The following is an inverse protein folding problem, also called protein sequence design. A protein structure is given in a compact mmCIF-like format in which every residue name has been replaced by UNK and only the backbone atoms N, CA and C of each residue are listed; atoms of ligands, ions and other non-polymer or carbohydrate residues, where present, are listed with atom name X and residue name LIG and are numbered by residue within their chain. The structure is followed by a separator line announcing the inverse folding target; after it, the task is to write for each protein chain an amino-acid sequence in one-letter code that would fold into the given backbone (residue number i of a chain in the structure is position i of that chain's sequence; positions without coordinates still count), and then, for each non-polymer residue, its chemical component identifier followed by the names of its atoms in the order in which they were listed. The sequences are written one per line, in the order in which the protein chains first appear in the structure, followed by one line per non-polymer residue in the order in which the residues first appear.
data_IF_119646411420
#
_entry.id   IF_119646411420
#
_cell.length_a   1.000
_cell.length_b   1.000
_cell.length_c   1.000
_cell.angle_alpha   90.00
_cell.angle_beta   90.00
_cell.angle_gamma   90.00
#
_symmetry.space_group_name_H-M   'P 1'
#
loop_
_entity.id
_entity.type
_entity.pdbx_description
1 polymer ?
#
# COMPACT_ATOMS: atom_id res chain seq x y z
N UNK A 1 -10.42 1.11 -16.34
CA UNK A 1 -10.37 0.54 -15.22
C UNK A 1 -11.86 1.95 -14.48
N UNK A 2 -12.41 1.06 -14.00
CA UNK A 2 -14.12 1.78 -13.07
C UNK A 2 -13.12 2.76 -12.37
N UNK A 3 -13.76 4.30 -12.48
CA UNK A 3 -13.41 5.31 -11.70
C UNK A 3 -14.59 5.37 -10.01
N UNK A 4 -13.32 5.10 -9.38
CA UNK A 4 -13.69 5.29 -7.94
C UNK A 4 -14.28 6.06 -7.60
N UNK A 5 -14.59 7.35 -8.12
CA UNK A 5 -14.84 8.71 -6.50
C UNK A 5 -16.49 8.72 -8.22
N UNK A 6 -16.76 7.80 -8.75
CA UNK A 6 -18.23 7.54 -9.05
C UNK A 6 -18.66 6.60 -9.08
N UNK A 7 -18.20 5.54 -8.66
CA UNK A 7 -18.94 3.69 -8.18
C UNK A 7 -19.76 4.17 -6.92
N UNK A 8 -20.49 3.07 -7.25
CA UNK A 8 -21.46 3.26 -5.85
C UNK A 8 -21.30 2.39 -5.23
N UNK A 9 -20.98 2.75 -3.65
CA UNK A 9 -20.79 1.56 -2.79
C UNK A 9 -21.76 1.32 -2.01
N UNK A 10 -23.22 1.71 -2.02
CA UNK A 10 -24.13 1.74 -1.35
C UNK A 10 -24.65 0.00 -0.68
N UNK A 11 -24.09 -0.59 0.02
CA UNK A 11 -24.55 -2.15 0.49
C UNK A 11 -23.36 -3.13 0.29
N UNK A 12 -22.38 -2.22 -0.14
CA UNK A 12 -21.69 -3.07 -0.49
C UNK A 12 -20.09 -3.24 0.65
N UNK A 13 -19.96 -4.52 0.82
CA UNK A 13 -18.25 -4.85 1.86
C UNK A 13 -17.43 -4.58 0.90
N UNK A 14 -16.27 -3.32 1.04
CA UNK A 14 -15.23 -3.47 0.26
C UNK A 14 -13.75 -3.43 0.71
N UNK A 15 -13.68 -4.84 0.19
CA UNK A 15 -11.84 -4.66 0.36
C UNK A 15 -11.31 -3.88 0.31
N UNK A 16 -10.55 -2.98 0.65
CA UNK A 16 -9.16 -2.05 0.56
C UNK A 16 -8.09 -2.68 1.32
N UNK A 17 -6.85 -2.53 0.00
CA UNK A 17 -5.93 -3.00 0.41
C UNK A 17 -4.95 -1.32 0.72
N UNK A 18 -4.53 -1.32 1.88
CA UNK A 18 -3.90 0.03 2.43
C UNK A 18 -2.32 -0.37 2.94
N UNK A 19 -1.97 0.91 2.49
CA UNK A 19 -0.42 0.46 3.59
C UNK A 19 0.03 0.97 4.80
N UNK A 20 -0.80 0.23 5.93
CA UNK A 20 -0.36 0.46 6.96
C UNK A 20 0.36 -0.21 7.96
N UNK A 21 1.60 0.05 7.19
CA UNK A 21 3.24 -0.62 7.70
C UNK A 21 3.58 0.73 8.59
N UNK A 22 3.45 1.27 9.41
CA UNK A 22 3.71 2.16 10.40
C UNK A 22 4.78 1.89 11.02
N UNK A 23 5.41 2.98 11.49
CA UNK A 23 6.53 2.78 12.64
C UNK A 23 5.94 2.54 14.30
N UNK A 24 6.47 1.24 14.60
CA UNK A 24 5.54 1.47 16.24
C UNK A 24 7.06 1.46 17.60
N UNK A 25 6.90 2.51 18.51
CA UNK A 25 7.87 1.89 19.47
C UNK A 25 7.64 0.45 19.98
N UNK A 26 9.16 0.50 20.44
CA UNK A 26 9.46 -1.23 20.66
C UNK A 26 9.04 -1.67 22.28
N UNK A 27 8.47 -0.73 22.95
CA UNK A 27 7.83 -1.51 24.58
C UNK A 27 6.75 -1.06 24.18
N UNK A 28 5.87 -0.41 23.67
CA UNK A 28 4.41 0.28 24.22
C UNK A 28 3.57 -0.66 22.54
N UNK A 29 4.13 -0.26 21.87
CA UNK A 29 4.14 -0.99 20.42
C UNK A 29 2.72 0.61 19.81
N UNK A 30 2.80 1.27 20.51
CA UNK A 30 2.22 2.77 20.07
C UNK A 30 2.99 3.65 18.41
N UNK A 31 2.27 4.13 18.06
CA UNK A 31 1.88 4.52 16.46
C UNK A 31 3.18 5.59 16.44
N UNK A 32 4.36 5.83 16.24
CA UNK A 32 5.14 6.98 16.29
C UNK A 32 5.41 7.92 14.98
N UNK A 33 4.50 7.66 14.01
CA UNK A 33 4.32 8.27 12.69
C UNK A 33 3.10 7.40 11.77
N UNK A 34 1.87 8.41 11.82
CA UNK A 34 0.38 8.14 11.74
C UNK A 34 0.43 8.68 9.66
N UNK A 35 1.35 9.34 9.25
CA UNK A 35 0.81 9.69 8.17
C UNK A 35 0.40 8.43 7.06
N UNK A 36 1.09 7.09 6.81
CA UNK A 36 0.57 6.18 6.12
C UNK A 36 -1.29 6.07 6.26
N UNK A 37 -1.49 6.17 7.79
CA UNK A 37 -3.09 5.98 7.80
C UNK A 37 -3.73 7.35 7.20
N UNK A 38 -3.45 8.73 7.75
CA UNK A 38 -3.99 9.31 7.26
C UNK A 38 -3.82 10.11 5.49
N UNK A 39 -2.66 9.21 5.31
CA UNK A 39 -3.04 9.28 3.45
C UNK A 39 -3.74 8.22 2.95
N UNK A 40 -3.68 6.86 3.25
CA UNK A 40 -5.69 6.40 2.89
C UNK A 40 -6.79 6.71 3.30
N UNK A 41 -7.36 7.82 4.42
CA UNK A 41 -8.07 8.57 4.77
C UNK A 41 -8.81 8.56 3.84
N UNK A 42 -8.92 9.66 3.01
CA UNK A 42 -9.32 10.04 1.87
C UNK A 42 -10.10 9.07 1.35
N UNK A 43 -9.64 7.87 0.64
CA UNK A 43 -10.29 6.88 0.43
C UNK A 43 -11.24 6.17 0.48
N UNK A 44 -10.88 5.78 2.24
CA UNK A 44 -11.48 5.16 3.27
C UNK A 44 -13.19 5.99 3.72
N UNK A 45 -12.86 7.16 3.65
CA UNK A 45 -14.15 7.88 4.42
C UNK A 45 -14.83 8.35 3.13
N UNK A 46 -14.44 8.05 1.81
CA UNK A 46 -15.39 8.11 0.68
C UNK A 46 -15.93 7.06 0.88
N UNK A 47 -15.75 5.78 0.90
CA UNK A 47 -16.56 4.89 1.05
C UNK A 47 -17.70 4.62 1.71
N UNK A 48 -17.25 4.55 2.96
CA UNK A 48 -17.95 4.97 4.08
C UNK A 48 -19.33 6.12 3.81
N UNK A 49 -18.48 7.27 3.59
CA UNK A 49 -19.94 8.50 3.38
C UNK A 49 -20.91 7.98 2.14
N UNK A 50 -20.49 7.18 1.04
CA UNK A 50 -20.71 6.60 -0.41
C UNK A 50 -21.67 5.18 0.13
N UNK A 51 -22.57 5.05 1.95
CA UNK A 51 -23.09 3.42 2.32
C UNK A 51 -22.53 2.66 1.99
N UNK A 52 -21.05 2.15 1.87
CA UNK A 52 -20.01 1.08 1.76
C UNK A 52 -19.51 0.74 3.20
N UNK A 53 -19.62 -0.65 3.53
CA UNK A 53 -18.85 -1.12 4.96
C UNK A 53 -17.18 -1.51 4.64
N UNK A 54 -16.33 -0.97 5.46
CA UNK A 54 -14.98 -1.51 5.28
C UNK A 54 -14.34 -2.75 5.42
N UNK A 55 -13.65 -3.15 4.57
CA UNK A 55 -12.41 -4.40 5.31
C UNK A 55 -11.19 -4.42 4.51
N UNK A 56 -10.56 -3.76 5.71
CA UNK A 56 -9.61 -3.44 5.29
C UNK A 56 -8.37 -4.31 5.68
N UNK A 57 -7.40 -4.51 4.53
CA UNK A 57 -6.01 -5.33 4.31
C UNK A 57 -4.77 -5.43 4.50
N UNK A 58 -3.85 -5.20 5.56
CA UNK A 58 -2.52 -4.47 5.10
C UNK A 58 -1.72 -5.42 5.68
N UNK A 59 -0.31 -4.76 5.87
CA UNK A 59 0.50 -5.24 6.24
C UNK A 59 1.20 -4.77 7.82
N UNK A 60 2.21 -5.60 8.42
CA UNK A 60 2.76 -5.19 9.23
C UNK A 60 4.05 -5.61 9.34
N UNK A 61 5.22 -4.37 9.01
CA UNK A 61 6.85 -5.44 9.22
C UNK A 61 6.81 -6.56 8.60
N UNK A 62 8.16 -7.77 8.69
CA UNK A 62 7.99 -8.54 7.89
C UNK A 62 8.09 -9.89 8.99
N UNK A 63 6.81 -10.39 9.25
CA UNK A 63 6.92 -11.61 9.89
C UNK A 63 8.00 -12.81 8.80
N UNK A 64 8.73 -13.91 9.49
CA UNK A 64 8.73 -14.68 9.38
C UNK A 64 8.53 -16.16 9.13
N UNK A 65 8.32 -16.28 10.62
CA UNK A 65 7.57 -17.40 11.43
C UNK A 65 6.47 -17.35 11.67
N UNK A 66 5.42 -16.82 10.70
CA UNK A 66 4.53 -16.83 11.29
C UNK A 66 3.76 -15.27 12.13
N UNK A 67 2.58 -15.76 12.70
CA UNK A 67 2.02 -14.86 13.40
C UNK A 67 2.97 -14.70 14.31
N UNK A 68 2.99 -13.41 14.94
CA UNK A 68 3.79 -12.76 16.03
C UNK A 68 3.51 -11.42 16.67
N UNK A 69 3.43 -11.37 18.10
CA UNK A 69 2.32 -10.13 18.49
C UNK A 69 3.25 -8.60 17.94
N UNK A 70 4.30 -8.22 18.47
CA UNK A 70 4.78 -6.79 17.40
C UNK A 70 4.79 -7.14 16.36
N UNK A 71 4.23 -7.52 15.06
CA UNK A 71 3.92 -7.43 14.18
C UNK A 71 1.72 -7.84 13.43
N UNK A 72 1.23 -7.67 14.42
CA UNK A 72 0.00 -7.99 15.26
C UNK A 72 -0.86 -6.33 14.28
N UNK A 73 -1.78 -6.43 13.45
CA UNK A 73 -2.53 -5.05 13.54
C UNK A 73 -3.50 -4.36 14.92
N UNK A 74 -3.33 -5.18 15.39
CA UNK A 74 -4.33 -4.75 16.60
C UNK A 74 -3.67 -3.92 16.96
N UNK A 75 -2.81 -3.47 17.07
CA UNK A 75 -1.52 -2.23 17.86
C UNK A 75 -2.07 -0.93 16.86
N UNK A 76 -2.49 -0.98 15.57
CA UNK A 76 -3.19 0.32 15.24
C UNK A 76 -4.18 0.92 14.61
N UNK A 77 -5.04 -0.21 16.02
CA UNK A 77 -6.44 -0.35 16.08
C UNK A 77 -6.76 1.55 15.94
N UNK A 78 -6.68 1.81 17.03
CA UNK A 78 -6.74 2.95 17.55
C UNK A 78 -6.12 4.15 17.25
N UNK A 79 -5.20 3.56 16.32
CA UNK A 79 -4.63 4.85 15.33
C UNK A 79 -5.90 5.34 14.23
N UNK A 80 -6.29 4.08 13.74
CA UNK A 80 -7.28 4.36 12.49
C UNK A 80 -8.34 4.92 12.90
N UNK A 81 -9.07 4.47 14.30
CA UNK A 81 -9.98 5.11 15.06
C UNK A 81 -10.07 6.45 15.09
N UNK A 82 -8.63 6.86 15.76
CA UNK A 82 -8.40 8.59 15.65
C UNK A 82 -8.26 8.67 14.35
N UNK A 83 -8.28 8.45 13.51
CA UNK A 83 -8.07 9.30 11.68
C UNK A 83 -9.14 9.29 11.07
N UNK A 84 -10.24 7.71 11.53
CA UNK A 84 -11.24 7.78 10.83
C UNK A 84 -12.97 8.36 11.35
N UNK A 85 -12.84 8.36 12.94
CA UNK A 85 -13.59 9.10 13.60
C UNK A 85 -15.01 7.54 13.38
N UNK A 86 -14.64 6.57 13.71
CA UNK A 86 -15.53 5.20 13.60
C UNK A 86 -14.38 4.39 14.66
N UNK A 87 -15.51 3.38 15.26
CA UNK A 87 -14.75 1.99 15.70
C UNK A 87 -14.51 1.21 14.82
N UNK A 88 -13.58 0.52 14.94
CA UNK A 88 -12.63 -0.42 14.23
C UNK A 88 -13.07 -2.09 14.68
N UNK A 89 -14.05 -2.73 14.09
CA UNK A 89 -13.87 -4.23 14.75
C UNK A 89 -12.31 -4.93 14.13
N UNK A 90 -12.05 -5.51 14.63
CA UNK A 90 -11.05 -6.16 14.07
C UNK A 90 -10.85 -7.96 14.04
N UNK A 91 -11.04 -8.21 13.29
CA UNK A 91 -10.46 -10.31 13.21
C UNK A 91 -9.25 -10.52 13.28
N UNK A 92 -8.88 -11.37 14.45
CA UNK A 92 -7.69 -12.28 14.72
C UNK A 92 -6.78 -13.05 13.73
N UNK A 93 -7.44 -13.20 12.45
CA UNK A 93 -7.05 -13.60 11.39
C UNK A 93 -7.93 -12.60 9.97
N UNK A 94 -7.38 -13.41 9.15
CA UNK A 94 -7.54 -12.82 7.52
C UNK A 94 -8.25 -13.91 6.90
N UNK A 95 -8.37 -15.23 6.63
CA UNK A 95 -8.74 -15.98 6.02
C UNK A 95 -9.74 -16.74 6.96
N UNK A 96 -9.82 -16.91 7.77
CA UNK A 96 -10.32 -18.10 8.36
C UNK A 96 -11.97 -18.05 9.05
N UNK A 97 -12.81 -18.54 9.48
CA UNK A 97 -14.48 -18.06 10.37
C UNK A 97 -14.42 -16.88 11.12
N UNK A 98 -13.84 -16.64 12.07
CA UNK A 98 -13.87 -15.18 12.39
C UNK A 98 -13.86 -14.30 11.06
N UNK A 99 -12.84 -14.11 9.94
CA UNK A 99 -12.89 -12.71 9.40
C UNK A 99 -13.77 -12.99 8.67
N UNK A 100 -14.56 -14.19 8.17
CA UNK A 100 -15.79 -14.79 7.08
C UNK A 100 -16.96 -13.70 8.17
N UNK A 101 -17.19 -14.78 9.35
CA UNK A 101 -18.27 -14.16 9.88
C UNK A 101 -18.22 -12.55 10.55
N UNK A 102 -17.67 -11.94 10.61
CA UNK A 102 -17.35 -10.93 10.85
C UNK A 102 -17.88 -9.87 9.58
N UNK A 103 -17.26 -10.35 8.51
CA UNK A 103 -17.12 -9.53 7.64
C UNK A 103 -19.00 -9.80 6.50
N UNK A 104 -19.03 -10.68 6.88
CA UNK A 104 -20.68 -11.17 6.56
C UNK A 104 -21.48 -10.94 7.42
N UNK A 105 -21.66 -9.96 8.83
CA UNK A 105 -22.31 -9.46 9.67
C UNK A 105 -21.84 -7.77 9.60
N UNK A 106 -21.25 -7.15 8.75
CA UNK A 106 -20.84 -5.95 8.75
C UNK A 106 -21.46 -5.13 7.87
N UNK A 107 -21.93 -4.20 8.57
CA UNK A 107 -22.95 -3.62 8.33
C UNK A 107 -22.53 -2.35 7.73
N UNK A 108 -22.74 -1.50 6.60
CA UNK A 108 -22.83 0.02 6.09
C UNK A 108 -22.58 0.70 6.92
N UNK A 109 -21.47 1.63 7.00
CA UNK A 109 -20.47 2.89 7.55
C UNK A 109 -19.54 2.43 8.60
N UNK A 110 -19.49 0.58 8.75
CA UNK A 110 -18.98 0.27 9.57
C UNK A 110 -17.61 -0.48 9.03
N UNK A 111 -16.15 -0.40 9.62
CA UNK A 111 -14.86 -0.84 9.46
C UNK A 111 -14.04 -2.29 10.25
N UNK A 112 -13.94 -3.01 9.18
CA UNK A 112 -12.97 -4.15 9.99
C UNK A 112 -12.19 -4.23 9.19
N UNK A 113 -10.77 -4.09 10.43
CA UNK A 113 -9.91 -4.63 10.37
C UNK A 113 -9.17 -6.36 10.21
N UNK A 114 -8.42 -6.54 9.17
CA UNK A 114 -8.38 -8.03 9.27
C UNK A 114 -6.61 -7.98 9.77
N UNK A 115 -6.41 -9.40 10.12
CA UNK A 115 -4.82 -9.16 10.91
C UNK A 115 -3.91 -9.14 9.71
N UNK A 116 -2.54 -9.15 9.70
CA UNK A 116 -1.70 -8.89 8.89
C UNK A 116 -1.53 -9.90 7.73
N UNK A 117 -1.94 -9.57 6.73
CA UNK A 117 -1.65 -10.53 5.65
C UNK A 117 -0.23 -11.28 5.35
N UNK A 118 0.67 -11.15 5.77
CA UNK A 118 2.01 -11.64 5.68
C UNK A 118 2.13 -13.09 6.67
N UNK A 119 1.79 -12.38 7.75
CA UNK A 119 1.40 -13.84 8.59
C UNK A 119 1.11 -15.62 8.10
N UNK A 120 0.38 -14.93 6.79
CA UNK A 120 0.28 -16.28 5.54
C UNK A 120 1.40 -15.94 4.60
N UNK A 121 2.92 -17.33 4.32
CA UNK A 121 3.54 -17.27 3.63
C UNK A 121 3.16 -16.87 2.31
N UNK A 122 1.92 -17.35 1.96
CA UNK A 122 0.83 -17.27 0.68
C UNK A 122 1.11 -15.92 0.34
N UNK A 123 0.56 -14.86 0.74
CA UNK A 123 0.35 -13.64 0.59
C UNK A 123 2.05 -13.27 -0.50
N UNK A 124 3.14 -13.23 0.12
CA UNK A 124 3.85 -12.79 -0.68
C UNK A 124 4.88 -13.75 -1.44
N UNK A 125 4.27 -14.77 -1.76
CA UNK A 125 4.58 -15.81 -2.97
C UNK A 125 3.23 -15.54 -4.40
N UNK A 126 2.31 -14.32 -3.78
CA UNK A 126 1.26 -14.10 -4.87
C UNK A 126 0.39 -15.62 -5.05
N UNK A 127 0.32 -16.29 -4.16
CA UNK A 127 -0.81 -17.47 -4.03
C UNK A 127 -2.23 -16.81 -4.49
N UNK A 128 -2.53 -17.65 -5.53
CA UNK A 128 -4.58 -17.62 -6.05
C UNK A 128 -5.25 -18.05 -5.03
N UNK A 129 -5.03 -19.16 -4.42
CA UNK A 129 -5.76 -20.02 -3.24
C UNK A 129 -6.08 -18.70 -2.45
N UNK A 130 -4.93 -18.39 -1.53
CA UNK A 130 -4.89 -17.61 -0.72
C UNK A 130 -6.18 -16.06 -1.12
N UNK A 131 -5.63 -15.87 -1.96
CA UNK A 131 -6.38 -14.33 -2.54
C UNK A 131 -7.86 -14.65 -2.95
N UNK A 132 -8.13 -16.02 -3.06
CA UNK A 132 -9.62 -15.85 -3.58
C UNK A 132 -9.96 -16.37 -2.11
N UNK A 133 -9.60 -16.69 -1.35
CA UNK A 133 -10.33 -16.48 -0.04
C UNK A 133 -10.38 -15.45 0.66
N UNK A 134 -9.13 -14.54 0.39
CA UNK A 134 -9.40 -12.75 0.25
C UNK A 134 -10.75 -12.62 -0.22
N UNK A 135 -11.05 -12.57 -1.70
CA UNK A 135 -11.88 -12.33 -2.27
C UNK A 135 -13.34 -12.68 -1.87
N UNK A 136 -13.52 -13.69 -1.14
CA UNK A 136 -15.05 -14.15 -0.45
C UNK A 136 -15.48 -13.13 0.35
N UNK A 137 -14.30 -12.45 1.10
CA UNK A 137 -14.72 -11.17 2.04
C UNK A 137 -15.52 -9.80 1.93
N UNK A 138 -15.44 -9.30 0.19
CA UNK A 138 -16.08 -8.30 -0.20
C UNK A 138 -16.53 -8.47 -1.24
N UNK A 139 -17.54 -7.35 -1.82
CA UNK A 139 -18.42 -7.83 -2.80
C UNK A 139 -18.00 -6.90 -3.83
N UNK A 140 -16.53 -5.97 -3.32
CA UNK A 140 -15.97 -5.28 -4.74
C UNK A 140 -14.09 -4.66 -3.59
N UNK A 141 -13.22 -4.60 -4.61
CA UNK A 141 -11.77 -4.64 -4.54
C UNK A 141 -11.15 -3.09 -4.94
N UNK A 142 -10.38 -2.61 -3.88
CA UNK A 142 -9.83 -1.20 -3.94
C UNK A 142 -8.69 -1.60 -3.38
N UNK A 143 -7.69 -1.01 -4.27
CA UNK A 143 -6.10 -1.13 -4.05
C UNK A 143 -5.97 0.62 -3.44
N UNK A 144 -5.32 0.68 -2.47
CA UNK A 144 -4.38 1.85 -2.12
C UNK A 144 -3.20 2.15 -1.99
N UNK A 145 -2.51 0.97 -2.15
CA UNK A 145 -1.22 0.69 -1.18
C UNK A 145 -0.59 0.95 -2.63
N UNK A 146 -0.15 1.88 -2.76
CA UNK A 146 1.02 2.27 -3.85
C UNK A 146 2.50 1.67 -3.19
N UNK A 147 2.82 1.81 -2.48
CA UNK A 147 3.87 1.60 -1.76
C UNK A 147 4.20 0.02 -1.90
N UNK A 148 3.31 -1.01 -2.22
CA UNK A 148 3.09 -2.46 -2.46
C UNK A 148 2.86 -2.90 -3.54
N UNK A 149 2.78 -2.00 -4.31
CA UNK A 149 1.74 -2.03 -5.85
C UNK A 149 3.34 -2.66 -6.76
N UNK A 150 4.16 -2.42 -6.51
CA UNK A 150 5.33 -2.62 -7.34
C UNK A 150 5.80 -4.53 -7.01
N UNK A 151 4.96 -5.17 -6.10
CA UNK A 151 5.39 -6.90 -5.93
C UNK A 151 3.88 -7.39 -6.06
N UNK A 152 4.12 -8.30 -7.27
CA UNK A 152 2.86 -9.37 -7.48
C UNK A 152 2.43 -10.24 -6.17
N UNK A 153 2.15 -9.60 -5.00
CA UNK A 153 1.64 -10.24 -3.90
C UNK A 153 0.14 -10.67 -3.98
N UNK A 154 -0.21 -11.72 -3.36
CA UNK A 154 -1.98 -12.12 -3.03
C UNK A 154 -3.14 -11.21 -3.14
N UNK A 155 -2.87 -9.80 -2.20
CA UNK A 155 -3.63 -8.88 -1.43
C UNK A 155 -3.34 -7.38 -2.53
N UNK A 156 -2.19 -7.77 -3.49
CA UNK A 156 -2.32 -6.74 -4.05
C UNK A 156 -2.41 -6.63 -5.67
N UNK A 157 -2.18 -8.09 -5.89
CA UNK A 157 -2.14 -8.31 -7.58
C UNK A 157 -2.99 -9.61 -8.17
N UNK A 158 -2.87 -10.44 -7.28
CA UNK A 158 -3.71 -11.69 -7.85
C UNK A 158 -5.29 -11.07 -7.45
N UNK A 159 -5.41 -10.92 -6.37
CA UNK A 159 -7.08 -10.56 -5.32
C UNK A 159 -8.14 -9.75 -6.74
N UNK A 160 -7.52 -9.13 -7.55
CA UNK A 160 -7.57 -8.28 -8.34
C UNK A 160 -8.71 -9.34 -9.37
N UNK A 161 -8.15 -10.60 -9.94
CA UNK A 161 -8.78 -11.20 -10.79
C UNK A 161 -9.53 -11.98 -10.48
N UNK A 162 -10.07 -11.83 -9.35
CA UNK A 162 -11.50 -12.43 -8.66
C UNK A 162 -12.45 -11.28 -8.83
N UNK A 163 -12.12 -10.05 -9.01
CA UNK A 163 -13.51 -8.83 -9.48
C UNK A 163 -13.04 -8.49 -10.63
N UNK A 164 -13.67 -8.70 -11.63
CA UNK A 164 -13.30 -8.61 -13.42
C UNK A 164 -13.74 -7.09 -13.55
N UNK A 165 -15.28 -7.20 -12.81
CA UNK A 165 -16.12 -5.71 -13.06
C UNK A 165 -15.48 -4.95 -11.65
N UNK A 166 -15.59 -4.82 -10.65
CA UNK A 166 -15.38 -4.15 -9.60
C UNK A 166 -14.33 -4.22 -8.61
N UNK A 167 -13.32 -3.79 -9.62
CA UNK A 167 -12.07 -3.45 -9.33
C UNK A 167 -11.95 -2.05 -9.12
N UNK A 168 -11.08 -1.12 -8.41
CA UNK A 168 -10.35 -0.22 -8.97
C UNK A 168 -9.25 0.33 -8.09
N UNK A 169 -8.64 1.46 -7.98
CA UNK A 169 -7.97 2.06 -7.06
C UNK A 169 -8.12 3.07 -6.61
N UNK A 170 -7.18 3.22 -5.17
CA UNK A 170 -8.33 4.29 -4.47
C UNK A 170 -7.14 5.83 -4.99
N UNK A 171 -7.54 6.34 -4.14
CA UNK A 171 -6.98 8.28 -4.24
C UNK A 171 -5.48 8.30 -4.20
N UNK A 172 -4.91 7.54 -2.97
CA UNK A 172 -3.70 7.85 -2.79
C UNK A 172 -2.91 7.18 -4.24
N UNK A 173 -3.20 5.69 -4.29
CA UNK A 173 -3.13 5.25 -5.72
C UNK A 173 -2.69 5.68 -6.92
N UNK A 174 -4.12 6.58 -7.51
CA UNK A 174 -4.48 6.86 -8.22
C UNK A 174 -3.87 8.44 -8.28
N UNK A 175 -3.14 8.98 -7.32
CA UNK A 175 -2.49 10.58 -7.52
C UNK A 175 -1.10 9.86 -7.93
N UNK A 176 -0.62 9.05 -7.24
CA UNK A 176 1.06 8.51 -7.31
C UNK A 176 1.31 7.54 -8.88
N UNK A 177 -0.06 7.17 -9.56
CA UNK A 177 -0.42 6.90 -10.82
C UNK A 177 -0.12 7.81 -11.49
N UNK A 178 -0.82 8.87 -11.25
CA UNK A 178 -0.96 9.99 -12.24
C UNK A 178 0.72 11.15 -12.12
N UNK A 179 1.20 11.18 -10.92
CA UNK A 179 2.57 11.83 -10.70
C UNK A 179 3.49 11.06 -11.73
N UNK A 180 3.40 9.73 -11.71
CA UNK A 180 4.54 8.61 -12.59
C UNK A 180 4.14 8.99 -13.61
N UNK A 181 3.05 9.32 -14.05
CA UNK A 181 2.79 9.43 -15.96
C UNK A 181 3.21 10.92 -16.31
N UNK A 182 3.00 11.64 -15.64
CA UNK A 182 3.27 13.42 -15.56
C UNK A 182 4.83 13.45 -16.00
N UNK A 183 5.39 12.76 -14.83
CA UNK A 183 7.30 12.81 -15.23
C UNK A 183 7.41 11.70 -16.34
N UNK A 184 6.70 10.82 -16.79
CA UNK A 184 7.37 9.78 -17.87
C UNK A 184 6.45 10.62 -19.18
N UNK A 185 5.66 10.57 -18.98
CA UNK A 185 4.84 11.01 -20.51
C UNK A 185 4.40 12.37 -20.99
N UNK A 186 4.16 13.67 -19.85
CA UNK A 186 3.86 14.33 -20.06
C UNK A 186 4.26 15.93 -19.70
N UNK A 187 6.32 15.35 -19.63
CA UNK A 187 6.41 16.11 -18.78
C UNK A 187 6.89 17.58 -19.21
N UNK A 188 6.89 18.70 -18.64
CA UNK A 188 7.14 19.77 -19.29
C UNK A 188 8.45 20.61 -18.87
N UNK A 189 8.97 20.64 -20.58
CA UNK A 189 10.53 21.15 -20.16
C UNK A 189 10.89 22.37 -20.41
N UNK A 190 12.00 22.86 -19.52
CA UNK A 190 13.06 21.62 -18.94
C UNK A 190 12.79 20.66 -18.03
N UNK A 191 13.38 19.53 -18.36
CA UNK A 191 12.92 18.82 -16.52
C UNK A 191 13.94 18.53 -16.22
N UNK A 192 14.30 18.58 -15.30
CA UNK A 192 15.55 18.51 -14.55
C UNK A 192 15.15 17.65 -13.65
N UNK A 193 15.83 16.02 -13.46
CA UNK A 193 15.75 15.31 -12.90
C UNK A 193 16.86 14.98 -11.42
N UNK A 194 16.56 15.18 -10.30
CA UNK A 194 17.40 15.21 -9.13
C UNK A 194 17.44 13.75 -8.52
N UNK A 195 18.57 12.69 -8.49
CA UNK A 195 18.76 11.68 -8.06
C UNK A 195 20.07 11.66 -6.90
N UNK A 196 19.73 11.21 -5.83
CA UNK A 196 20.78 10.91 -4.94
C UNK A 196 20.32 9.58 -4.04
N UNK A 197 20.79 9.27 -3.16
CA UNK A 197 21.06 7.97 -2.40
C UNK A 197 22.46 7.06 -2.09
N UNK A 198 22.70 6.30 -1.10
CA UNK A 198 23.79 5.79 -0.52
C UNK A 198 24.43 4.98 -1.70
N UNK A 199 23.62 4.34 -2.12
CA UNK A 199 24.08 3.13 -3.50
C UNK A 199 23.41 3.06 -5.01
N UNK A 200 24.73 3.11 -5.52
CA UNK A 200 23.90 3.14 -7.33
C UNK A 200 23.16 2.30 -7.96
N UNK A 201 23.51 0.53 -7.06
CA UNK A 201 23.00 -0.66 -7.49
C UNK A 201 21.63 -0.43 -7.32
N UNK A 202 21.11 0.19 -6.26
CA UNK A 202 19.57 0.11 -6.06
C UNK A 202 19.02 1.53 -6.74
N UNK A 203 19.22 2.59 -8.01
CA UNK A 203 18.80 3.45 -8.61
C UNK A 203 19.49 3.01 -10.02
N UNK A 204 20.38 2.53 -10.49
CA UNK A 204 20.16 2.02 -11.51
C UNK A 204 19.50 1.86 -12.92
N UNK A 205 18.06 1.70 -12.56
CA UNK A 205 17.16 1.21 -13.83
C UNK A 205 16.33 2.34 -13.49
N UNK A 206 16.00 3.66 -12.21
CA UNK A 206 15.74 4.63 -12.20
C UNK A 206 16.43 5.64 -13.57
N UNK A 207 17.77 5.82 -13.12
CA UNK A 207 18.54 6.53 -13.55
C UNK A 207 18.49 6.50 -15.35
N UNK A 208 18.41 5.03 -15.59
CA UNK A 208 18.45 4.67 -17.25
C UNK A 208 17.28 4.95 -17.51
N UNK A 209 15.70 4.78 -16.79
CA UNK A 209 14.84 5.24 -17.26
C UNK A 209 14.54 6.87 -17.10
N UNK A 210 14.60 7.61 -16.50
CA UNK A 210 15.26 9.11 -16.67
C UNK A 210 15.88 9.77 -17.29
N UNK A 211 17.33 8.91 -18.18
CA UNK A 211 18.13 9.13 -19.24
C UNK A 211 17.25 9.74 -20.11
N UNK A 212 16.33 8.53 -20.47
CA UNK A 212 15.80 8.99 -21.56
C UNK A 212 14.02 10.14 -21.83
N UNK A 213 14.02 10.78 -20.40
CA UNK A 213 13.09 11.66 -20.18
C UNK A 213 13.67 13.18 -20.12
N UNK A 214 15.02 12.81 -19.40
CA UNK A 214 15.15 13.97 -18.99
C UNK A 214 16.13 15.17 -19.36
N UNK A 215 15.98 16.59 -19.54
CA UNK A 215 17.08 17.72 -20.25
C UNK A 215 18.06 17.88 -18.63
N UNK A 216 18.16 17.58 -17.78
CA UNK A 216 19.13 17.84 -16.80
C UNK A 216 18.92 16.55 -16.18
N UNK A 217 19.77 15.67 -15.81
CA UNK A 217 20.12 14.93 -14.47
C UNK A 217 21.39 15.44 -13.73
N UNK A 218 21.11 15.54 -12.46
CA UNK A 218 21.49 16.06 -10.88
C UNK A 218 21.78 14.53 -10.51
N UNK A 219 23.27 14.40 -10.16
CA UNK A 219 23.26 13.36 -9.23
C UNK A 219 24.01 13.79 -8.14
N UNK A 220 23.31 13.12 -6.69
CA UNK A 220 24.05 13.91 -5.25
C UNK A 220 24.30 12.58 -4.49
N UNK A 221 24.35 12.88 -3.37
CA UNK A 221 24.35 12.06 -2.24
C UNK A 221 25.91 10.61 -2.64
N UNK A 222 25.72 9.80 -1.89
CA UNK A 222 26.90 8.72 -1.41
C UNK A 222 26.96 8.40 -3.12
N UNK A 223 26.21 8.14 -3.81
CA UNK A 223 26.13 7.59 -4.92
C UNK A 223 26.78 7.94 -6.15
N UNK A 224 26.73 9.58 -5.72
CA UNK A 224 28.17 10.62 -6.84
C UNK A 224 29.10 10.21 -6.80
N UNK A 225 29.62 9.92 -5.60
CA UNK A 225 31.03 9.43 -5.63
C UNK A 225 31.66 7.85 -6.65
N UNK A 226 30.61 6.82 -6.81
CA UNK A 226 30.81 6.19 -8.14
C UNK A 226 31.05 7.04 -9.51
N UNK A 227 30.27 7.46 -9.83
CA UNK A 227 29.74 9.02 -10.85
C UNK A 227 31.72 9.21 -11.15
N UNK A 228 32.15 9.89 -9.67
CA UNK A 228 32.79 10.84 -10.14
C UNK A 228 34.47 9.42 -9.98
N UNK A 229 34.20 8.74 -9.01
CA UNK A 229 35.45 7.72 -9.15
C UNK A 229 35.82 7.39 -10.83
N UNK A 230 34.45 6.90 -11.42
CA UNK A 230 34.37 6.30 -12.90
C UNK A 230 35.06 7.31 -13.84
N UNK A 231 34.89 8.53 -13.73
CA UNK A 231 35.56 9.46 -14.07
C UNK A 231 37.04 9.65 -13.92
N UNK A 232 37.65 8.99 -13.08
CA UNK A 232 38.72 9.36 -12.65
C UNK A 232 39.33 10.37 -11.61
N UNK A 233 38.41 10.34 -10.95
CA UNK A 233 38.29 11.27 -10.03
C UNK A 233 39.13 10.44 -8.71
N UNK A 234 39.25 11.36 -7.23
CA UNK A 234 39.59 10.93 -6.46
C UNK A 234 38.60 11.18 -5.49
N UNK A 235 37.91 9.72 -4.51
CA UNK A 235 36.90 10.14 -3.65
C UNK A 235 37.82 9.81 -1.99
N UNK A 236 38.73 9.89 -1.79
CA UNK A 236 39.05 9.64 -0.18
C UNK A 236 38.51 8.49 0.05
N UNK A 237 38.15 8.87 1.14
CA UNK A 237 37.55 7.72 2.47
C UNK A 237 36.01 6.95 2.07
N UNK A 238 35.44 8.11 0.94
CA UNK A 238 34.19 8.09 0.35
C UNK A 238 33.40 6.64 -0.21
#
# INVERSE_FOLDING_TARGET
MINFSTYSFTGKKVLVRVDFNVPLTKETFEITDDKRIRAAAPTLLHILENGGALILMSHLGRPKEGPEDKSSLKHIIKGIENVLGRKVKFAGDCIGHEAKSLSEKLAPGEVLLLENVRFYKEETKGDSEFARKLSELGDCYVNDAFGTAHRAHASTTQIASFFPNDKMVGFLMAAEIESAKKVMQETKRPFTAIVGGAKVSDKVLIVENLLNVADHIIIGGGMAYTFFKAQGGTIGGS
#
